data_IF_399519708451
#
_entry.id   IF_399519708451
#
_cell.length_a   1.000
_cell.length_b   1.000
_cell.length_c   1.000
_cell.angle_alpha   90.00
_cell.angle_beta   90.00
_cell.angle_gamma   90.00
#
_symmetry.space_group_name_H-M   'P 1'
#
loop_
_entity.id
_entity.type
_entity.pdbx_description
1 polymer ?
#
# COMPACT_ATOMS: atom_id res chain seq x y z
N UNK A 1 15.39 -7.08 31.23
CA UNK A 1 14.82 -5.83 30.10
C UNK A 1 13.48 -5.86 30.77
N UNK A 2 13.26 -4.40 31.11
CA UNK A 2 11.39 -3.91 31.22
C UNK A 2 11.15 -3.71 29.64
N UNK A 3 10.38 -4.77 29.20
CA UNK A 3 9.67 -5.07 28.04
C UNK A 3 8.88 -3.96 27.64
N UNK A 4 8.13 -3.51 28.78
CA UNK A 4 7.42 -2.19 28.24
C UNK A 4 7.73 -0.95 27.80
N UNK A 5 9.64 -1.01 28.59
CA UNK A 5 10.38 0.07 28.29
C UNK A 5 10.83 -0.25 26.77
N UNK A 6 11.27 -1.44 26.28
CA UNK A 6 11.25 -1.34 25.07
C UNK A 6 10.33 -1.15 23.98
N UNK A 7 9.38 -1.56 24.42
CA UNK A 7 8.06 -1.20 23.29
C UNK A 7 7.73 0.27 23.46
N UNK A 8 7.70 1.09 24.55
CA UNK A 8 8.00 2.70 24.51
C UNK A 8 8.64 3.10 24.11
N UNK A 9 9.75 2.83 23.68
CA UNK A 9 11.03 3.16 22.62
C UNK A 9 11.02 3.30 21.35
N UNK A 10 9.92 1.85 20.85
CA UNK A 10 10.05 1.83 19.85
C UNK A 10 8.69 2.00 18.81
N UNK A 11 7.55 2.38 19.71
CA UNK A 11 6.11 2.76 18.93
C UNK A 11 5.65 4.40 19.80
N UNK A 12 4.69 5.35 19.06
CA UNK A 12 4.14 6.08 19.05
C UNK A 12 2.96 6.20 19.96
N UNK A 13 3.43 6.78 20.99
CA UNK A 13 2.01 6.96 22.23
C UNK A 13 0.73 8.10 22.50
N UNK A 14 1.34 9.02 21.97
CA UNK A 14 1.23 10.30 22.24
C UNK A 14 0.69 11.36 20.61
N UNK A 15 0.58 12.71 20.29
CA UNK A 15 0.75 13.61 19.20
C UNK A 15 1.91 13.57 19.04
N UNK A 16 3.00 14.02 19.82
CA UNK A 16 4.52 14.57 19.87
C UNK A 16 4.97 13.27 19.56
N UNK A 17 5.24 12.40 20.17
CA UNK A 17 5.94 10.99 19.58
C UNK A 17 5.51 10.77 17.90
N UNK A 18 4.33 11.03 17.20
CA UNK A 18 3.84 10.71 16.00
C UNK A 18 4.41 12.04 14.95
N UNK A 19 4.03 13.25 15.60
CA UNK A 19 5.02 14.62 14.72
C UNK A 19 6.68 13.84 14.68
N UNK A 20 7.04 13.81 15.67
CA UNK A 20 8.78 13.49 16.56
C UNK A 20 9.01 12.61 15.14
N UNK A 21 8.62 11.49 15.18
CA UNK A 21 8.82 10.66 14.05
C UNK A 21 8.19 10.27 12.67
N UNK A 22 7.43 11.58 12.51
CA UNK A 22 6.88 11.68 11.10
C UNK A 22 7.79 12.45 10.42
N UNK A 23 8.35 13.46 11.48
CA UNK A 23 9.27 14.88 10.68
C UNK A 23 10.32 13.73 10.28
N UNK A 24 11.48 12.97 11.39
CA UNK A 24 12.16 12.05 10.83
C UNK A 24 11.75 11.32 9.45
N UNK A 25 10.70 10.39 9.02
CA UNK A 25 10.41 10.25 7.95
C UNK A 25 10.02 10.80 6.92
N UNK A 26 9.79 12.44 6.68
CA UNK A 26 10.12 13.38 5.59
C UNK A 26 11.27 13.83 5.74
N UNK A 27 12.51 13.42 6.23
CA UNK A 27 13.69 13.83 6.13
C UNK A 27 14.08 12.79 5.05
N UNK A 28 13.72 11.36 4.50
CA UNK A 28 13.68 10.55 3.50
C UNK A 28 13.43 11.08 2.22
N UNK A 29 12.51 12.20 2.33
CA UNK A 29 12.49 12.68 0.92
C UNK A 29 12.57 14.08 1.04
N UNK A 30 13.80 14.86 1.36
CA UNK A 30 14.11 15.88 1.51
C UNK A 30 15.38 15.89 0.18
N UNK A 31 15.76 17.12 -0.83
CA UNK A 31 16.79 17.57 -1.80
C UNK A 31 18.27 16.55 -1.34
N UNK A 32 18.60 16.13 -1.58
CA UNK A 32 20.00 15.12 -1.30
C UNK A 32 19.91 14.06 -0.63
N UNK A 33 18.97 13.22 -0.30
CA UNK A 33 18.66 12.01 0.33
C UNK A 33 18.94 10.91 -0.22
N UNK A 34 19.80 9.96 0.53
CA UNK A 34 19.85 8.26 0.02
C UNK A 34 18.89 7.70 -1.45
N UNK A 35 17.91 8.50 -0.84
CA UNK A 35 16.83 7.62 -1.89
C UNK A 35 16.57 8.04 -3.46
N UNK A 36 16.77 7.29 -4.48
CA UNK A 36 16.80 7.48 -5.68
C UNK A 36 15.14 7.72 -6.15
N UNK A 37 14.78 8.59 -5.59
CA UNK A 37 13.32 9.09 -6.16
C UNK A 37 13.80 9.90 -7.00
N UNK A 38 12.59 10.08 -8.10
CA UNK A 38 12.28 11.45 -9.02
C UNK A 38 12.04 12.58 -8.22
N UNK A 39 12.81 13.60 -8.65
CA UNK A 39 12.11 14.99 -7.96
C UNK A 39 10.30 15.55 -8.06
N UNK A 40 9.76 15.01 -9.11
CA UNK A 40 8.73 14.69 -9.38
C UNK A 40 8.30 14.24 -8.60
N UNK A 41 8.35 13.14 -7.66
CA UNK A 41 7.74 12.01 -6.68
C UNK A 41 8.10 12.82 -5.24
N UNK A 42 9.15 13.03 -5.26
CA UNK A 42 9.75 13.66 -4.28
C UNK A 42 8.71 14.85 -3.92
N UNK A 43 8.49 15.84 -4.80
CA UNK A 43 7.64 17.19 -4.75
C UNK A 43 6.42 16.60 -3.76
N UNK A 44 5.36 15.80 -4.93
CA UNK A 44 4.23 15.18 -4.42
C UNK A 44 4.18 14.90 -2.99
N UNK A 45 4.72 13.85 -2.65
CA UNK A 45 4.88 13.44 -1.83
C UNK A 45 5.37 14.32 -0.50
N UNK A 46 6.18 15.29 -0.93
CA UNK A 46 5.99 16.40 0.49
C UNK A 46 4.86 16.99 0.46
N UNK A 47 3.95 17.64 -0.70
CA UNK A 47 2.95 18.13 -0.63
C UNK A 47 1.55 17.70 0.34
N UNK A 48 1.82 15.84 0.06
CA UNK A 48 1.07 15.21 0.63
C UNK A 48 1.31 15.16 2.35
N UNK A 49 2.42 15.08 2.92
CA UNK A 49 2.94 14.91 4.19
C UNK A 49 2.92 16.72 5.00
N UNK A 50 3.02 17.51 4.03
CA UNK A 50 2.06 18.67 4.40
C UNK A 50 0.70 18.73 4.99
N UNK A 51 0.07 17.79 4.38
CA UNK A 51 -1.60 17.75 4.61
C UNK A 51 -1.42 16.79 5.53
N UNK A 52 -1.01 15.55 5.79
CA UNK A 52 -1.15 14.97 7.03
C UNK A 52 -0.65 15.75 8.22
N UNK A 53 0.76 16.93 7.77
CA UNK A 53 1.12 17.32 9.27
C UNK A 53 0.49 18.17 9.90
N UNK A 54 -0.50 18.80 8.56
CA UNK A 54 -1.31 19.69 9.31
C UNK A 54 -2.73 19.31 9.91
N UNK A 55 -3.59 17.96 8.98
CA UNK A 55 -5.06 17.47 9.67
C UNK A 55 -3.71 16.59 11.24
N UNK A 56 -2.78 16.35 11.38
CA UNK A 56 -2.57 15.92 12.76
C UNK A 56 -2.59 16.86 13.86
N UNK A 57 -1.71 17.90 13.32
CA UNK A 57 -1.97 19.06 14.17
C UNK A 57 -3.22 19.19 14.88
N UNK A 58 -4.43 19.69 14.08
CA UNK A 58 -5.89 19.59 13.96
C UNK A 58 -6.28 18.24 14.64
N UNK A 59 -5.68 17.63 14.68
CA UNK A 59 -6.65 16.09 15.48
C UNK A 59 -6.60 15.90 16.65
N UNK A 60 -7.79 15.33 17.52
CA UNK A 60 -8.01 14.77 18.78
C UNK A 60 -7.40 13.70 18.79
N UNK A 61 -6.34 12.89 19.38
CA UNK A 61 -6.09 11.31 19.26
C UNK A 61 -6.49 11.26 21.06
N UNK A 62 -7.12 10.23 21.18
CA UNK A 62 -7.24 9.84 22.16
C UNK A 62 -6.34 9.33 23.29
N UNK A 63 -5.87 9.23 24.76
CA UNK A 63 -5.07 9.16 25.82
C UNK A 63 -4.92 7.91 25.51
N UNK A 64 -3.94 7.29 25.59
CA UNK A 64 -3.58 5.79 25.71
C UNK A 64 -3.68 5.57 27.32
N UNK A 65 -4.17 4.84 28.19
CA UNK A 65 -3.83 4.50 29.43
C UNK A 65 -3.44 3.00 29.28
N UNK A 66 -3.76 2.36 28.31
CA UNK A 66 -3.68 0.97 28.57
C UNK A 66 -2.18 0.70 27.73
N UNK A 67 -1.43 -0.45 28.09
CA UNK A 67 -0.35 -0.63 27.61
C UNK A 67 -0.06 -1.70 26.55
N UNK A 68 0.62 -1.70 25.47
CA UNK A 68 0.48 -2.30 24.41
C UNK A 68 -0.57 -1.80 23.02
N UNK A 69 -1.08 -0.78 23.77
CA UNK A 69 -1.37 0.64 22.87
C UNK A 69 -0.84 0.89 21.94
N UNK A 70 -0.49 1.72 20.30
CA UNK A 70 0.37 2.92 19.70
C UNK A 70 -0.19 3.29 18.69
N UNK A 71 0.32 4.30 18.29
CA UNK A 71 -0.09 4.69 17.16
C UNK A 71 0.87 4.62 15.98
N UNK A 72 0.41 4.46 14.97
CA UNK A 72 1.51 3.92 13.71
C UNK A 72 0.52 4.60 13.02
N UNK A 73 1.19 5.28 11.48
CA UNK A 73 1.02 5.57 10.02
C UNK A 73 1.96 4.84 8.94
N UNK A 74 0.98 4.97 8.08
CA UNK A 74 1.12 4.02 6.94
C UNK A 74 0.55 4.96 5.84
N UNK A 75 1.61 4.75 4.92
CA UNK A 75 1.64 5.61 3.66
C UNK A 75 1.08 4.36 3.06
N UNK A 76 -0.22 4.69 2.05
CA UNK A 76 -0.65 3.83 1.33
C UNK A 76 -0.68 4.46 -0.15
N UNK A 77 -1.31 3.93 -1.53
CA UNK A 77 -1.26 4.26 -2.67
C UNK A 77 -1.82 5.35 -2.90
N UNK A 78 -2.29 5.83 -2.06
CA UNK A 78 -3.11 7.19 -2.53
C UNK A 78 -3.59 8.18 -1.11
N UNK A 79 -2.62 7.97 -0.50
CA UNK A 79 -2.43 9.00 0.58
C UNK A 79 -2.34 7.94 2.27
N UNK A 80 -2.11 8.62 3.31
CA UNK A 80 -1.95 8.44 4.36
C UNK A 80 -2.71 8.19 5.38
N UNK A 81 -2.43 7.24 6.56
CA UNK A 81 -3.97 6.84 7.12
C UNK A 81 -2.41 6.46 8.76
N UNK A 82 -3.47 7.56 9.87
CA UNK A 82 -2.88 7.29 11.10
C UNK A 82 -3.96 5.95 11.52
N UNK A 83 -3.43 5.35 12.81
CA UNK A 83 -3.81 4.09 13.16
C UNK A 83 -3.82 3.77 14.21
N UNK A 84 -4.46 3.33 15.28
CA UNK A 84 -4.46 3.14 16.38
C UNK A 84 -4.21 1.17 16.45
N UNK A 85 -3.19 0.58 16.55
CA UNK A 85 -2.83 -0.75 17.37
C UNK A 85 -2.47 -1.03 18.69
N UNK A 86 -3.04 -2.72 18.85
CA UNK A 86 -2.96 -3.34 19.99
C UNK A 86 -1.87 -4.78 19.83
N UNK A 87 -0.53 -4.30 20.35
CA UNK A 87 0.38 -5.22 20.44
C UNK A 87 -0.10 -6.69 21.11
N UNK A 88 0.06 -7.68 20.22
CA UNK A 88 -0.27 -8.86 20.53
C UNK A 88 0.74 -9.64 21.51
N UNK A 89 2.11 -9.77 20.18
CA UNK A 89 3.17 -10.15 21.18
C UNK A 89 4.48 -9.50 20.10
N UNK A 90 5.52 -9.74 20.71
CA UNK A 90 6.75 -9.33 20.11
C UNK A 90 8.06 -10.03 20.68
N UNK A 91 8.67 -10.32 19.78
CA UNK A 91 10.30 -10.82 20.82
C UNK A 91 11.31 -9.58 20.60
N UNK A 92 12.11 -9.91 21.44
CA UNK A 92 12.88 -8.92 21.74
C UNK A 92 14.70 -9.81 21.95
N UNK A 93 15.48 -9.41 21.18
CA UNK A 93 16.74 -10.00 20.77
C UNK A 93 17.97 -9.99 21.90
N UNK A 94 19.02 -10.52 22.24
CA UNK A 94 20.00 -10.28 23.05
C UNK A 94 20.53 -8.97 23.19
N UNK A 95 20.42 -8.60 22.25
CA UNK A 95 20.98 -6.88 22.70
C UNK A 95 19.98 -6.31 22.96
N UNK A 96 18.55 -6.46 23.20
CA UNK A 96 17.24 -5.93 23.59
C UNK A 96 16.76 -4.81 22.66
N UNK A 97 16.83 -5.13 21.17
CA UNK A 97 16.46 -4.70 20.53
C UNK A 97 14.82 -5.12 20.08
N UNK A 98 13.56 -5.07 19.76
CA UNK A 98 12.28 -5.64 19.21
C UNK A 98 12.52 -6.17 17.25
N UNK A 99 12.72 -7.01 17.13
CA UNK A 99 13.02 -8.38 15.99
C UNK A 99 11.96 -8.08 15.46
N UNK A 100 10.64 -8.43 15.99
CA UNK A 100 9.16 -8.65 15.32
C UNK A 100 8.15 -8.53 16.50
N UNK A 101 6.76 -8.01 15.60
CA UNK A 101 5.84 -8.08 16.69
C UNK A 101 4.73 -8.19 15.61
N UNK A 102 3.41 -8.73 16.35
CA UNK A 102 2.33 -9.19 15.97
C UNK A 102 1.19 -7.91 16.64
N UNK A 103 0.53 -7.00 15.39
CA UNK A 103 -0.59 -6.13 16.17
C UNK A 103 -2.23 -6.19 15.23
N UNK A 104 -2.73 -6.23 16.14
CA UNK A 104 -4.21 -6.35 15.31
C UNK A 104 -4.20 -4.40 15.21
N UNK A 105 -5.25 -4.28 13.97
CA UNK A 105 -5.45 -3.02 13.42
C UNK A 105 -6.81 -2.89 14.05
N UNK A 106 -7.00 -1.70 15.40
CA UNK A 106 -8.43 -1.28 15.69
C UNK A 106 -8.69 -0.43 14.95
N UNK A 107 -8.14 0.70 14.81
CA UNK A 107 -8.80 2.24 14.42
C UNK A 107 -8.09 3.33 13.01
N UNK A 108 -8.87 3.55 11.94
CA UNK A 108 -8.02 4.45 11.56
C UNK A 108 -8.76 5.62 11.81
N UNK A 109 -7.72 6.99 12.77
CA UNK A 109 -7.70 7.47 13.22
C UNK A 109 -7.73 9.25 12.48
N UNK A 110 -7.11 9.21 11.34
CA UNK A 110 -6.88 9.80 10.78
C UNK A 110 -6.04 9.85 8.92
N UNK A 111 -6.95 9.90 7.97
CA UNK A 111 -7.11 9.55 6.71
C UNK A 111 -6.63 10.32 6.22
N UNK A 112 -5.65 11.14 5.43
CA UNK A 112 -5.27 12.24 4.30
C UNK A 112 -4.69 11.40 2.97
N UNK A 113 -5.77 11.92 1.55
CA UNK A 113 -5.87 11.48 0.65
C UNK A 113 -4.95 12.43 -0.47
N UNK A 114 -4.24 11.53 -1.18
CA UNK A 114 -3.82 12.85 -2.28
C UNK A 114 -4.89 13.07 -3.51
N UNK A 115 -4.45 14.00 -3.93
CA UNK A 115 -5.52 14.33 -5.15
C UNK A 115 -5.44 13.52 -6.17
N UNK A 116 -6.51 13.15 -6.59
CA UNK A 116 -6.56 12.48 -8.10
C UNK A 116 -6.39 13.00 -9.20
N UNK A 117 -5.68 12.28 -10.50
CA UNK A 117 -5.75 12.50 -11.61
C UNK A 117 -6.88 12.16 -12.29
N UNK A 118 -7.21 12.82 -13.41
CA UNK A 118 -7.71 12.29 -14.70
C UNK A 118 -6.67 11.54 -15.80
N UNK A 119 -7.13 10.23 -16.59
CA UNK A 119 -6.25 10.07 -17.67
C UNK A 119 -5.58 11.31 -18.32
N UNK A 120 -6.23 11.97 -18.42
CA UNK A 120 -5.51 13.37 -19.68
C UNK A 120 -4.28 14.48 -18.72
N UNK A 121 -5.09 14.28 -17.70
CA UNK A 121 -4.10 15.04 -16.45
C UNK A 121 -2.75 14.36 -16.30
N UNK A 122 -3.05 13.02 -15.87
CA UNK A 122 -1.73 12.34 -15.58
C UNK A 122 -0.70 11.85 -16.98
N UNK A 123 -1.19 11.92 -18.06
CA UNK A 123 -0.54 11.94 -19.01
C UNK A 123 -0.14 12.75 -19.37
N UNK A 124 -0.26 14.41 -19.58
CA UNK A 124 -0.08 15.76 -19.37
C UNK A 124 1.63 16.11 -18.61
N UNK A 125 1.02 15.43 -17.10
CA UNK A 125 2.10 15.55 -16.10
C UNK A 125 3.47 14.75 -16.15
N UNK A 126 3.11 13.60 -17.31
CA UNK A 126 3.88 12.64 -17.37
C UNK A 126 4.83 13.07 -19.09
N UNK A 127 3.96 13.71 -19.58
CA UNK A 127 4.41 13.79 -21.30
C UNK A 127 4.49 12.33 -22.12
N UNK A 128 3.36 11.81 -21.81
CA UNK A 128 3.07 10.80 -22.50
C UNK A 128 1.09 10.97 -22.83
N UNK A 129 0.98 9.61 -23.50
CA UNK A 129 -0.53 10.09 -24.68
C UNK A 129 -1.38 9.12 -23.16
N UNK A 130 -2.69 9.83 -23.46
CA UNK A 130 -3.77 9.25 -22.86
C UNK A 130 -3.46 7.91 -23.45
N UNK A 131 -3.07 7.66 -24.33
CA UNK A 131 -3.38 6.14 -25.22
C UNK A 131 -2.57 4.54 -24.09
N UNK A 132 -1.60 5.85 -24.23
CA UNK A 132 -0.37 5.21 -23.16
C UNK A 132 -0.85 4.70 -21.83
N UNK A 133 -1.44 5.40 -21.38
CA UNK A 133 -1.89 5.73 -19.94
C UNK A 133 -2.93 4.80 -20.18
N UNK A 134 -3.90 4.43 -20.43
CA UNK A 134 -4.97 3.73 -21.07
C UNK A 134 -4.55 2.37 -21.42
N UNK A 135 -3.81 1.74 -21.52
CA UNK A 135 -2.95 0.86 -22.14
C UNK A 135 -2.37 0.23 -20.96
N UNK A 136 -1.85 1.26 -20.09
CA UNK A 136 -0.97 0.59 -18.97
C UNK A 136 -1.90 0.41 -18.14
N UNK A 137 -3.12 0.57 -17.44
CA UNK A 137 -4.12 0.18 -16.84
C UNK A 137 -4.64 -0.80 -17.44
N UNK A 138 -5.04 -0.92 -18.65
CA UNK A 138 -5.83 -2.02 -19.20
C UNK A 138 -4.86 -3.60 -19.10
N UNK A 139 -3.42 -3.21 -18.84
CA UNK A 139 -2.02 -3.93 -18.51
C UNK A 139 -1.92 -4.40 -17.62
N UNK A 140 -2.42 -3.63 -15.98
CA UNK A 140 -1.86 -3.86 -15.03
C UNK A 140 -1.14 -3.46 -14.65
N UNK A 141 -0.52 -2.50 -15.23
CA UNK A 141 0.86 -1.60 -14.91
C UNK A 141 0.45 -0.69 -14.22
N UNK A 142 -0.34 0.43 -14.21
CA UNK A 142 -1.07 0.81 -12.81
C UNK A 142 -1.79 0.90 -12.19
N UNK A 143 -1.42 -0.03 -11.26
CA UNK A 143 -2.45 -0.68 -10.71
C UNK A 143 -3.32 0.15 -9.51
N UNK A 144 -2.90 1.00 -8.99
CA UNK A 144 -3.12 2.06 -8.03
C UNK A 144 -4.59 2.88 -9.03
N UNK A 145 -4.38 3.15 -9.61
CA UNK A 145 -5.81 3.66 -10.76
C UNK A 145 -7.01 2.58 -10.28
N UNK A 146 -7.61 3.53 -9.89
CA UNK A 146 -9.41 3.27 -9.73
C UNK A 146 -10.42 3.71 -10.43
N UNK A 147 -11.42 2.50 -10.70
CA UNK A 147 -12.52 3.07 -11.61
C UNK A 147 -13.46 3.69 -10.97
N UNK A 148 -13.78 5.10 -11.64
CA UNK A 148 -15.23 5.39 -10.64
C UNK A 148 -15.97 5.88 -12.17
N UNK A 149 -17.19 5.18 -12.20
CA UNK A 149 -18.11 5.27 -12.94
C UNK A 149 -17.50 5.02 -14.31
N UNK A 150 -17.02 5.86 -15.56
CA UNK A 150 -16.68 5.54 -16.96
C UNK A 150 -15.03 5.62 -16.61
N UNK A 151 -14.82 6.96 -15.20
CA UNK A 151 -13.54 7.33 -15.78
C UNK A 151 -12.53 6.69 -15.04
N UNK A 152 -11.27 7.06 -15.05
CA UNK A 152 -10.06 6.52 -14.53
C UNK A 152 -9.49 7.23 -13.35
N UNK A 153 -9.73 7.20 -12.65
CA UNK A 153 -8.60 8.35 -11.50
C UNK A 153 -7.82 7.59 -11.06
N UNK A 154 -6.05 8.86 -10.95
CA UNK A 154 -5.16 7.87 -10.89
C UNK A 154 -4.20 8.92 -9.16
N UNK A 155 -3.78 7.96 -8.97
CA UNK A 155 -3.51 8.82 -7.67
C UNK A 155 -2.19 10.07 -8.18
N UNK A 156 -2.28 11.34 -7.65
CA UNK A 156 -1.19 11.92 -7.85
C UNK A 156 0.06 11.43 -7.79
N UNK A 157 0.69 10.71 -6.75
CA UNK A 157 1.71 10.17 -6.04
C UNK A 157 1.98 9.06 -6.98
N UNK A 158 1.39 8.92 -7.53
CA UNK A 158 1.36 7.18 -8.72
C UNK A 158 3.34 7.74 -9.52
N UNK A 159 3.59 6.67 -9.67
CA UNK A 159 4.55 7.14 -10.14
C UNK A 159 4.22 6.37 -11.89
N UNK A 160 5.47 6.57 -12.97
CA UNK A 160 5.25 6.24 -14.15
C UNK A 160 5.67 4.01 -14.15
N UNK A 161 4.87 3.16 -14.50
CA UNK A 161 5.39 2.04 -14.48
C UNK A 161 6.99 1.54 -15.18
N UNK A 162 7.65 0.90 -14.50
CA UNK A 162 9.02 0.41 -15.19
C UNK A 162 8.67 -0.29 -15.90
N UNK A 163 9.97 -1.25 -16.98
CA UNK A 163 10.09 -2.12 -17.77
C UNK A 163 10.04 -3.30 -17.04
N UNK A 164 8.96 -3.83 -17.63
CA UNK A 164 8.81 -5.55 -16.90
C UNK A 164 7.51 -5.39 -16.14
N UNK A 165 7.63 -6.90 -15.41
CA UNK A 165 6.54 -7.01 -14.48
C UNK A 165 7.27 -7.37 -13.15
N UNK A 166 6.65 -6.18 -12.08
CA UNK A 166 6.66 -6.58 -10.70
C UNK A 166 5.18 -7.48 -10.24
N UNK A 167 6.52 -8.18 -9.16
CA UNK A 167 5.16 -8.51 -8.23
C UNK A 167 4.12 -7.77 -7.22
N UNK A 168 2.87 -8.50 -6.94
CA UNK A 168 2.14 -7.58 -6.49
C UNK A 168 1.37 -8.56 -5.80
N UNK A 169 0.77 -7.76 -4.64
CA UNK A 169 -0.58 -8.50 -3.87
C UNK A 169 -1.82 -7.94 -4.06
N UNK A 170 -3.27 -7.87 -3.71
CA UNK A 170 -4.16 -7.47 -4.06
C UNK A 170 -4.76 -8.40 -3.01
N UNK A 171 -5.65 -7.44 -1.97
CA UNK A 171 -6.55 -8.05 -0.92
C UNK A 171 -7.95 -7.47 -0.82
N UNK A 172 -8.49 -8.39 -0.35
CA UNK A 172 -9.89 -7.66 -0.63
C UNK A 172 -11.06 -8.56 1.45
N UNK A 173 -11.82 -8.19 1.93
CA UNK A 173 -12.21 -8.26 3.21
C UNK A 173 -13.45 -9.41 2.61
N UNK A 174 -14.06 -8.59 1.60
CA UNK A 174 -15.18 -9.25 1.23
C UNK A 174 -15.09 -9.38 -0.24
N UNK A 175 -15.07 -10.67 -1.48
CA UNK A 175 -14.71 -10.64 -2.75
C UNK A 175 -16.04 -10.46 -3.10
N UNK A 176 -16.14 -9.53 -4.42
CA UNK A 176 -17.26 -8.84 -4.71
C UNK A 176 -17.96 -10.18 -5.75
N UNK A 177 -19.40 -10.15 -6.06
CA UNK A 177 -19.87 -11.03 -7.02
C UNK A 177 -19.37 -10.98 -8.50
N UNK A 178 -19.30 -9.75 -9.23
CA UNK A 178 -18.66 -9.52 -10.09
C UNK A 178 -17.56 -10.34 -10.47
N UNK A 179 -16.42 -10.29 -9.34
CA UNK A 179 -15.49 -11.33 -9.63
C UNK A 179 -15.34 -12.41 -9.10
N UNK A 180 -16.34 -13.06 -8.08
CA UNK A 180 -16.61 -14.59 -7.85
C UNK A 180 -16.99 -15.26 -8.73
N UNK A 181 -18.04 -14.43 -9.86
CA UNK A 181 -18.49 -14.91 -11.11
C UNK A 181 -17.32 -14.97 -12.03
N UNK A 182 -16.46 -13.70 -12.36
CA UNK A 182 -15.43 -14.09 -13.67
C UNK A 182 -14.47 -14.88 -13.40
N UNK A 183 -13.78 -15.05 -11.77
CA UNK A 183 -12.73 -15.70 -11.42
C UNK A 183 -13.24 -16.30 -10.06
N UNK A 184 -13.54 -18.09 -10.28
CA UNK A 184 -14.68 -18.36 -9.59
C UNK A 184 -12.94 -19.22 -8.25
N UNK A 185 -12.11 -19.54 -9.01
CA UNK A 185 -10.81 -19.55 -8.20
C UNK A 185 -10.49 -18.75 -6.71
N UNK A 186 -10.57 -17.55 -6.84
CA UNK A 186 -10.95 -16.75 -5.97
C UNK A 186 -11.52 -16.62 -4.55
N UNK A 187 -12.58 -17.70 -4.78
CA UNK A 187 -13.84 -17.71 -3.54
C UNK A 187 -12.77 -18.70 -2.49
N UNK A 188 -13.20 -18.33 -1.03
CA UNK A 188 -12.51 -18.56 0.04
C UNK A 188 -11.08 -18.03 -0.09
N UNK A 189 -11.11 -16.88 -0.45
CA UNK A 189 -9.37 -16.36 0.06
C UNK A 189 -9.53 -15.05 -0.21
N UNK A 190 -8.88 -14.22 0.67
CA UNK A 190 -8.80 -13.47 0.69
C UNK A 190 -7.88 -11.79 -0.35
N UNK A 191 -6.52 -12.78 -0.45
CA UNK A 191 -5.49 -12.44 -1.41
C UNK A 191 -5.23 -13.31 -2.47
N UNK A 192 -4.53 -12.71 -3.25
CA UNK A 192 -3.76 -13.38 -4.17
C UNK A 192 -2.49 -12.13 -4.80
N UNK A 193 -1.71 -12.84 -4.29
CA UNK A 193 0.02 -12.66 -4.95
C UNK A 193 0.64 -13.26 -6.26
N UNK A 194 0.98 -12.15 -7.28
CA UNK A 194 1.08 -12.86 -8.74
C UNK A 194 2.56 -12.45 -8.72
N UNK A 195 3.66 -13.58 -9.56
CA UNK A 195 4.52 -13.04 -9.73
C UNK A 195 4.53 -13.68 -11.37
N UNK A 196 5.70 -13.08 -12.11
CA UNK A 196 6.07 -13.76 -13.22
C UNK A 196 7.05 -14.89 -13.02
N UNK A 197 7.00 -15.74 -14.28
CA UNK A 197 8.32 -16.91 -13.63
C UNK A 197 9.32 -16.61 -14.49
N UNK A 198 10.35 -17.22 -13.81
CA UNK A 198 11.91 -16.34 -14.65
C UNK A 198 12.16 -16.87 -15.69
N UNK A 199 11.72 -18.08 -15.82
CA UNK A 199 12.47 -18.79 -17.08
C UNK A 199 10.83 -18.56 -18.18
N UNK A 200 10.08 -18.95 -17.75
CA UNK A 200 8.63 -18.25 -19.24
C UNK A 200 8.54 -17.31 -18.65
N UNK A 201 8.68 -15.99 -19.76
CA UNK A 201 7.90 -14.88 -18.82
C UNK A 201 6.79 -14.40 -19.27
N UNK A 202 5.94 -15.82 -20.42
CA UNK A 202 4.59 -15.76 -20.51
C UNK A 202 3.67 -16.30 -19.42
N UNK A 203 4.29 -16.68 -18.82
CA UNK A 203 4.06 -17.50 -17.71
C UNK A 203 3.76 -16.88 -16.08
N UNK A 204 2.48 -16.56 -15.57
CA UNK A 204 2.37 -16.09 -14.02
C UNK A 204 2.00 -16.80 -12.91
N UNK A 205 2.57 -16.51 -11.77
CA UNK A 205 1.73 -17.58 -11.07
C UNK A 205 1.05 -16.78 -9.84
N UNK A 206 -0.44 -17.12 -9.69
CA UNK A 206 -1.13 -16.74 -8.62
C UNK A 206 -1.29 -17.27 -6.96
N UNK A 207 -0.69 -17.11 -6.38
CA UNK A 207 -1.02 -18.13 -5.03
C UNK A 207 -2.04 -16.99 -4.09
N UNK A 208 -3.15 -18.17 -3.70
CA UNK A 208 -3.89 -17.61 -2.92
C UNK A 208 -3.59 -17.46 -1.57
N UNK A 209 -4.70 -16.49 -0.85
CA UNK A 209 -4.24 -16.83 0.84
C UNK A 209 -2.88 -16.47 1.46
N UNK A 210 -3.03 -15.49 2.44
CA UNK A 210 -1.66 -15.18 3.39
C UNK A 210 -0.46 -15.91 3.57
N UNK A 211 0.76 -15.62 3.49
CA UNK A 211 1.90 -16.49 3.48
C UNK A 211 1.73 -16.94 4.86
N UNK A 212 2.32 -18.41 5.26
CA UNK A 212 1.71 -19.30 6.59
C UNK A 212 0.67 -19.95 6.76
N UNK A 213 -0.30 -19.47 6.15
CA UNK A 213 -1.60 -20.70 5.45
C UNK A 213 -1.40 -21.92 5.19
N UNK A 214 -2.53 -22.89 5.41
CA UNK A 214 -2.11 -24.12 5.51
C UNK A 214 -2.80 -24.66 3.84
N UNK A 215 -3.96 -23.54 3.61
CA UNK A 215 -4.79 -23.54 2.81
C UNK A 215 -4.48 -22.95 1.22
N UNK A 216 -3.09 -22.83 1.23
CA UNK A 216 -2.76 -21.65 -0.01
C UNK A 216 -3.06 -22.69 -1.72
N UNK A 217 -3.43 -21.78 -2.66
CA UNK A 217 -3.35 -22.69 -3.80
C UNK A 217 -2.15 -21.85 -4.79
N UNK A 218 -2.35 -22.67 -5.73
CA UNK A 218 -1.27 -22.27 -6.62
C UNK A 218 -2.50 -21.92 -7.93
N UNK A 219 -2.51 -21.07 -8.71
CA UNK A 219 -3.14 -20.75 -10.01
C UNK A 219 -1.88 -20.12 -11.25
N UNK A 220 -1.91 -20.75 -12.04
CA UNK A 220 -0.85 -20.38 -13.27
C UNK A 220 -2.07 -19.54 -14.19
N UNK A 221 -1.15 -18.84 -14.72
CA UNK A 221 -1.85 -17.39 -15.68
C UNK A 221 -1.24 -17.29 -16.77
N UNK A 222 -2.26 -17.05 -17.89
CA UNK A 222 -1.54 -16.66 -19.36
C UNK A 222 -1.57 -15.35 -19.12
N UNK A 223 -0.47 -14.34 -19.63
CA UNK A 223 -0.12 -13.03 -19.91
C UNK A 223 -1.83 -12.36 -20.12
N UNK A 224 -2.86 -13.16 -20.96
CA UNK A 224 -4.21 -12.39 -20.88
C UNK A 224 -4.96 -12.79 -20.03
N UNK A 225 -4.90 -13.83 -19.05
CA UNK A 225 -5.56 -14.10 -18.01
C UNK A 225 -5.50 -13.24 -16.98
N UNK A 226 -3.89 -12.83 -16.75
CA UNK A 226 -3.45 -12.13 -16.06
C UNK A 226 -4.30 -10.42 -15.89
N UNK A 227 -3.82 -10.29 -17.11
CA UNK A 227 -4.46 -8.67 -17.71
C UNK A 227 -5.28 -8.63 -17.56
N UNK A 228 -6.57 -9.55 -17.58
CA UNK A 228 -7.91 -9.34 -17.41
C UNK A 228 -8.78 -9.96 -15.82
N UNK A 229 -7.15 -10.17 -15.34
CA UNK A 229 -7.53 -10.45 -13.80
C UNK A 229 -6.94 -9.24 -13.17
N UNK A 230 -6.03 -8.25 -13.51
CA UNK A 230 -5.71 -7.57 -12.85
C UNK A 230 -6.86 -5.97 -12.80
N UNK A 231 -6.96 -6.28 -14.32
CA UNK A 231 -7.96 -4.91 -14.78
C UNK A 231 -9.30 -5.10 -13.98
N UNK A 232 -9.99 -6.59 -13.70
CA UNK A 232 -11.18 -6.35 -12.71
C UNK A 232 -10.68 -6.50 -11.60
N UNK A 233 -9.66 -6.25 -10.80
CA UNK A 233 -9.11 -6.28 -9.36
C UNK A 233 -9.37 -4.71 -9.27
N UNK A 234 -8.61 -4.23 -9.84
CA UNK A 234 -8.27 -2.57 -9.99
C UNK A 234 -9.55 -1.78 -10.21
N UNK A 235 -10.47 -2.64 -10.67
CA UNK A 235 -12.11 -1.60 -10.61
C UNK A 235 -12.45 -2.14 -10.40
N UNK A 236 -12.20 -2.68 -9.33
CA UNK A 236 -13.31 -2.84 -8.12
C UNK A 236 -12.83 -1.61 -6.78
N UNK A 237 -13.43 -1.37 -6.34
CA UNK A 237 -13.40 0.14 -5.04
C UNK A 237 -13.04 -0.94 -3.75
N UNK A 238 -13.51 -1.95 -3.80
CA UNK A 238 -13.17 -3.19 -1.91
C UNK A 238 -11.55 -3.52 -2.18
N UNK A 239 -11.13 -3.58 -3.43
CA UNK A 239 -9.84 -4.78 -3.20
C UNK A 239 -8.62 -3.23 -3.56
N UNK A 240 -8.15 -4.17 -2.59
CA UNK A 240 -6.61 -2.97 -2.13
C UNK A 240 -5.47 -4.20 -2.96
N UNK A 241 -4.43 -2.88 -3.32
CA UNK A 241 -3.04 -3.44 -4.07
C UNK A 241 -1.93 -2.81 -3.18
N UNK A 242 -0.74 -4.14 -3.56
CA UNK A 242 0.42 -3.40 -2.70
C UNK A 242 1.76 -4.33 -3.66
N UNK A 243 2.06 -3.35 -4.41
CA UNK A 243 3.52 -3.47 -5.02
C UNK A 243 4.99 -4.03 -4.66
N UNK A 244 5.25 -4.75 -5.02
CA UNK A 244 6.40 -5.26 -4.25
C UNK A 244 7.41 -4.90 -5.04
N UNK A 245 7.67 -3.67 -5.21
CA UNK A 245 8.56 -2.97 -6.39
C UNK A 245 9.51 -1.92 -5.69
N UNK A 246 9.47 -1.67 -4.72
CA UNK A 246 10.11 -0.46 -3.98
C UNK A 246 11.14 -0.75 -3.18
N UNK A 247 12.42 -1.26 -3.13
CA UNK A 247 13.69 -1.35 -2.50
C UNK A 247 14.74 -1.13 -3.04
#
# INVERSE_FOLDING_TARGET
MDKLRIFRNTYCFNKEDIQKDFENYMRLFEPNSEEDYSEEYKNKMYELFKRFQNALENCCLPQLTDDWWYYDYQQSNDGIDLKLYYCEEFEISEDGEMTSSTSSENFTLLSVKCDYLNVEQFAKNHNITDTTVRQWIRRGKLRTAKKVGRDWLIPSIATKPTRGFTAVSYYWDRLPRTLSVSFPFLIGYETIYISQNKLDKQQFEGILGYPGQKNRTKVILSTKERERLELALISSSVVQVEEHGWR
#
